data_IF_638984270422
#
_entry.id   IF_638984270422
#
_cell.length_a   1.000
_cell.length_b   1.000
_cell.length_c   1.000
_cell.angle_alpha   90.00
_cell.angle_beta   90.00
_cell.angle_gamma   90.00
#
_symmetry.space_group_name_H-M   'P 1'
#
loop_
_entity.id
_entity.type
_entity.pdbx_description
1 polymer ?
#
# COMPACT_ATOMS: atom_id res chain seq x y z
N UNK A 1 -23.81 -17.74 8.04
CA UNK A 1 -22.15 -17.89 7.30
C UNK A 1 -21.01 -16.95 7.15
N UNK A 2 -19.91 -17.27 8.09
CA UNK A 2 -19.10 -16.23 8.49
C UNK A 2 -18.63 -15.56 7.13
N UNK A 3 -18.81 -16.25 5.80
CA UNK A 3 -18.49 -15.65 4.53
C UNK A 3 -18.72 -14.03 4.58
N UNK A 4 -20.00 -13.81 4.56
CA UNK A 4 -20.46 -12.81 4.26
C UNK A 4 -20.11 -11.41 5.03
N UNK A 5 -19.66 -11.70 6.25
CA UNK A 5 -19.17 -11.25 7.12
C UNK A 5 -17.81 -10.39 6.53
N UNK A 6 -16.89 -10.84 5.57
CA UNK A 6 -15.95 -11.24 5.26
C UNK A 6 -16.04 -9.63 4.49
N UNK A 7 -16.90 -9.50 3.62
CA UNK A 7 -17.03 -8.39 2.93
C UNK A 7 -17.13 -7.11 3.13
N UNK A 8 -17.77 -7.12 4.81
CA UNK A 8 -17.89 -6.09 5.51
C UNK A 8 -16.68 -5.32 6.27
N UNK A 9 -15.59 -6.50 6.09
CA UNK A 9 -14.27 -5.78 6.87
C UNK A 9 -13.74 -4.81 6.08
N UNK A 10 -13.03 -3.33 6.59
CA UNK A 10 -12.64 -2.29 5.84
C UNK A 10 -11.47 -3.28 4.95
N UNK A 11 -11.13 -2.49 4.01
CA UNK A 11 -9.38 -2.86 3.49
C UNK A 11 -8.50 -1.99 4.50
N UNK A 12 -7.45 -3.00 4.70
CA UNK A 12 -6.66 -2.74 5.10
C UNK A 12 -5.17 -2.21 4.66
N UNK A 13 -4.88 -1.33 4.78
CA UNK A 13 -3.91 -0.65 3.85
C UNK A 13 -2.66 -0.78 5.71
N UNK A 14 -1.79 -1.42 5.87
CA UNK A 14 -1.03 -1.43 6.89
C UNK A 14 0.26 -1.43 6.44
N UNK A 15 0.70 -0.57 5.25
CA UNK A 15 1.93 -0.73 4.99
C UNK A 15 2.01 0.89 4.33
N UNK A 16 3.78 1.80 4.42
CA UNK A 16 4.01 2.90 4.39
C UNK A 16 5.50 3.12 3.85
N UNK A 17 5.94 4.13 3.19
CA UNK A 17 6.72 4.42 3.27
C UNK A 17 7.06 5.59 4.22
N UNK A 18 8.61 5.78 4.87
CA UNK A 18 8.91 6.67 5.47
C UNK A 18 10.66 6.81 5.23
N UNK A 19 10.78 7.93 5.08
CA UNK A 19 12.30 8.20 4.09
C UNK A 19 12.86 6.99 3.22
N UNK A 20 11.55 6.84 2.44
CA UNK A 20 11.55 6.14 1.10
C UNK A 20 12.04 4.62 1.50
N UNK A 21 11.68 3.90 2.58
CA UNK A 21 11.74 2.53 3.70
C UNK A 21 10.25 2.69 3.53
N UNK A 22 10.33 1.05 2.96
CA UNK A 22 8.76 0.67 3.23
C UNK A 22 9.06 0.10 4.46
N UNK A 23 7.74 0.12 5.14
CA UNK A 23 7.58 -0.29 6.77
C UNK A 23 5.85 -1.42 6.75
N UNK A 24 5.98 -2.46 7.74
CA UNK A 24 4.74 -2.77 7.90
C UNK A 24 4.21 -2.79 9.18
N UNK A 25 3.23 -2.12 9.54
CA UNK A 25 2.39 -1.56 10.76
C UNK A 25 2.38 -2.81 11.59
N UNK A 26 3.17 -3.34 12.88
CA UNK A 26 2.79 -4.29 13.94
C UNK A 26 1.82 -3.98 14.95
N UNK A 27 2.15 -2.58 15.31
CA UNK A 27 0.98 -2.31 16.34
C UNK A 27 1.11 -1.00 16.72
N UNK A 28 0.25 -0.06 16.88
CA UNK A 28 0.17 1.15 17.16
C UNK A 28 -0.42 1.78 18.49
N UNK A 29 -0.11 2.52 19.49
CA UNK A 29 -0.73 3.06 20.52
C UNK A 29 -0.80 4.79 20.21
N UNK A 30 -2.11 5.60 20.05
CA UNK A 30 -1.78 6.91 20.54
C UNK A 30 -1.80 7.18 21.41
N UNK A 31 -1.99 7.17 22.17
CA UNK A 31 -2.04 7.63 23.98
C UNK A 31 -0.49 7.57 24.15
N UNK A 32 0.31 6.85 23.96
CA UNK A 32 1.91 6.81 24.21
C UNK A 32 2.48 7.42 22.79
N UNK A 33 1.64 7.94 22.06
CA UNK A 33 2.40 8.04 20.62
C UNK A 33 3.03 7.30 20.03
N UNK A 34 3.11 6.55 19.99
CA UNK A 34 4.04 5.54 18.88
C UNK A 34 3.60 4.63 17.45
N UNK A 35 4.10 4.18 16.81
CA UNK A 35 4.11 2.87 16.21
C UNK A 35 5.18 2.58 16.31
N UNK A 36 4.67 0.58 16.07
CA UNK A 36 5.77 -0.56 16.22
C UNK A 36 5.99 -0.36 14.70
N UNK A 37 6.55 -0.85 13.98
CA UNK A 37 7.02 -1.27 12.13
C UNK A 37 8.08 -1.89 12.40
N UNK A 38 7.92 -3.20 11.10
CA UNK A 38 8.18 -3.70 10.64
C UNK A 38 9.47 -2.79 9.27
N UNK A 39 10.84 -2.32 9.62
CA UNK A 39 11.23 -1.79 8.31
C UNK A 39 12.42 -2.79 7.48
N UNK A 40 11.49 -3.09 5.93
CA UNK A 40 11.57 -4.36 5.64
C UNK A 40 13.32 -3.86 4.98
N UNK A 41 13.96 -2.47 4.29
CA UNK A 41 14.98 -2.70 3.90
C UNK A 41 16.16 -2.93 5.23
N UNK A 42 15.99 -2.67 6.39
CA UNK A 42 16.68 -3.08 7.53
C UNK A 42 16.36 -4.33 8.23
N UNK A 43 15.52 -4.41 7.81
CA UNK A 43 15.45 -6.26 8.22
C UNK A 43 14.95 -5.82 9.88
N UNK A 44 14.46 -5.17 10.47
CA UNK A 44 14.51 -5.11 12.47
C UNK A 44 13.02 -4.29 12.34
N UNK A 45 12.52 -4.31 13.69
CA UNK A 45 11.43 -4.25 13.83
C UNK A 45 11.68 -2.74 14.68
N UNK A 46 11.13 -1.52 14.31
CA UNK A 46 11.20 0.17 14.38
C UNK A 46 10.36 0.58 15.26
N UNK A 47 10.59 1.75 16.12
CA UNK A 47 9.60 2.33 16.62
C UNK A 47 9.65 3.47 16.14
N UNK A 48 8.12 4.45 16.03
CA UNK A 48 8.24 5.84 15.57
C UNK A 48 7.46 6.43 16.24
N UNK A 49 7.83 7.74 17.26
CA UNK A 49 6.28 8.72 17.04
C UNK A 49 5.29 8.69 16.53
N UNK A 50 4.23 7.76 16.74
CA UNK A 50 2.58 8.21 16.21
C UNK A 50 2.37 9.31 15.17
N UNK A 51 2.92 10.69 15.62
CA UNK A 51 2.30 11.64 15.38
C UNK A 51 3.45 12.41 14.15
N UNK A 52 4.82 12.06 14.24
CA UNK A 52 5.95 12.27 13.41
C UNK A 52 5.70 11.11 11.74
N UNK A 53 5.27 9.89 12.21
CA UNK A 53 4.82 9.17 10.78
C UNK A 53 3.24 9.60 10.34
N UNK A 54 2.76 10.12 10.97
CA UNK A 54 1.03 10.50 10.37
C UNK A 54 1.78 11.66 9.45
N UNK A 55 2.04 12.37 9.86
CA UNK A 55 3.03 13.61 9.42
C UNK A 55 4.10 13.25 8.03
N UNK A 56 4.77 12.60 8.37
CA UNK A 56 6.02 12.83 6.91
C UNK A 56 5.82 11.29 6.23
N UNK A 57 4.75 10.39 6.14
CA UNK A 57 4.73 8.84 5.29
C UNK A 57 3.99 9.26 4.28
N UNK A 58 4.46 8.30 3.36
CA UNK A 58 3.24 8.08 1.99
C UNK A 58 2.77 6.69 2.81
N UNK A 59 1.51 6.93 2.12
CA UNK A 59 0.55 4.47 2.12
C UNK A 59 1.44 4.66 1.12
N UNK A 60 1.69 3.00 0.98
CA UNK A 60 1.88 1.88 0.22
C UNK A 60 0.74 1.37 0.04
N UNK A 61 -0.03 0.59 -1.58
CA UNK A 61 -0.78 0.05 -1.89
C UNK A 61 -0.28 -0.97 -2.37
N UNK A 62 -1.30 -2.28 -2.21
CA UNK A 62 -0.36 -3.39 -2.86
C UNK A 62 -0.84 -3.48 -4.37
N UNK A 63 -0.35 -4.57 -5.15
CA UNK A 63 -1.28 -4.43 -6.50
C UNK A 63 -2.88 -4.41 -6.57
N UNK A 64 -3.23 -5.76 -5.78
CA UNK A 64 -4.78 -5.55 -5.73
C UNK A 64 -4.99 -4.01 -5.50
N UNK A 65 -4.77 -3.51 -4.58
CA UNK A 65 -5.28 -2.18 -4.65
C UNK A 65 -5.16 -1.02 -6.08
N UNK A 66 -3.87 -1.20 -6.22
CA UNK A 66 -3.87 -0.48 -8.04
C UNK A 66 -4.48 -1.08 -8.95
N UNK A 67 -5.05 -2.37 -8.81
CA UNK A 67 -5.85 -2.75 -9.71
C UNK A 67 -7.36 -2.22 -9.81
N UNK A 68 -7.46 -2.44 -8.71
CA UNK A 68 -9.08 -1.58 -7.95
C UNK A 68 -8.96 -0.23 -8.76
N UNK A 69 -8.18 0.50 -8.05
CA UNK A 69 -7.90 1.91 -8.76
C UNK A 69 -8.21 2.11 -10.05
N UNK A 70 -6.99 1.45 -11.18
CA UNK A 70 -7.02 1.54 -12.41
C UNK A 70 -7.92 1.20 -13.25
N UNK A 71 -8.94 0.04 -12.61
CA UNK A 71 -10.09 -0.83 -13.37
C UNK A 71 -8.84 -1.42 -14.86
N UNK A 72 -7.81 -2.37 -14.15
CA UNK A 72 -6.77 -2.90 -14.62
C UNK A 72 -6.70 -4.47 -14.46
N UNK A 73 -6.70 -5.35 -14.70
CA UNK A 73 -5.89 -6.91 -14.18
C UNK A 73 -4.70 -7.27 -13.53
N UNK A 74 -4.23 -7.26 -12.49
CA UNK A 74 -3.37 -7.28 -11.85
C UNK A 74 -2.34 -8.11 -12.90
N UNK A 75 -2.44 -8.69 -13.61
CA UNK A 75 -1.68 -9.46 -14.10
C UNK A 75 -1.40 -8.47 -15.25
N UNK A 76 -2.00 -7.78 -16.13
CA UNK A 76 -1.74 -6.76 -16.73
C UNK A 76 -0.73 -5.86 -16.42
N UNK A 77 -0.75 -5.18 -15.12
CA UNK A 77 -0.08 -4.42 -14.65
C UNK A 77 1.34 -5.22 -14.37
N UNK A 78 1.61 -6.69 -13.58
CA UNK A 78 2.19 -7.13 -13.42
C UNK A 78 3.23 -7.60 -14.88
N UNK A 79 2.85 -7.49 -15.58
CA UNK A 79 2.91 -8.08 -17.19
C UNK A 79 3.77 -6.43 -17.49
N UNK A 80 3.46 -5.04 -17.22
CA UNK A 80 4.13 -3.92 -17.30
C UNK A 80 5.39 -3.79 -16.67
N UNK A 81 5.45 -4.02 -15.38
CA UNK A 81 6.54 -4.50 -14.58
C UNK A 81 7.72 -4.98 -15.12
N UNK A 82 7.19 -6.37 -15.36
CA UNK A 82 8.17 -6.95 -16.26
C UNK A 82 9.20 -7.13 -17.10
N UNK A 83 7.98 -6.26 -18.22
CA UNK A 83 8.35 -6.13 -19.41
C UNK A 83 8.94 -4.52 -19.52
N UNK A 84 9.53 -3.53 -18.40
CA UNK A 84 10.05 -2.98 -18.27
C UNK A 84 9.71 -1.29 -18.80
N UNK A 85 7.95 -1.74 -18.57
CA UNK A 85 7.47 -0.72 -19.51
C UNK A 85 6.94 0.55 -18.26
N UNK A 86 7.14 0.43 -16.66
CA UNK A 86 6.83 1.50 -15.67
C UNK A 86 7.86 1.02 -14.62
N UNK A 87 7.91 2.17 -13.63
CA UNK A 87 9.08 2.31 -12.38
C UNK A 87 8.83 1.00 -12.07
N UNK A 88 9.84 0.16 -11.98
CA UNK A 88 9.56 -1.02 -10.84
C UNK A 88 9.47 -0.66 -9.58
N UNK A 89 8.38 -1.13 -9.03
CA UNK A 89 7.80 -0.95 -7.55
C UNK A 89 8.76 -1.83 -6.64
N UNK A 90 8.61 -0.88 -5.19
CA UNK A 90 9.18 -1.45 -4.22
C UNK A 90 9.16 -3.08 -3.91
N UNK A 91 10.01 -4.33 -3.68
CA UNK A 91 9.76 -5.45 -3.07
C UNK A 91 9.70 -5.66 -2.04
N UNK A 92 8.76 -6.60 -1.32
CA UNK A 92 9.00 -7.07 0.06
C UNK A 92 8.74 -8.51 -0.15
N UNK A 93 9.40 -9.04 1.03
CA UNK A 93 9.53 -10.73 1.41
C UNK A 93 9.37 -11.06 2.91
N UNK A 94 8.90 -11.95 2.76
CA UNK A 94 8.61 -12.64 4.48
C UNK A 94 9.09 -12.13 5.59
N UNK A 95 8.44 -11.87 6.61
CA UNK A 95 9.28 -11.26 7.56
C UNK A 95 9.88 -12.32 8.79
N UNK A 96 11.58 -11.92 8.95
CA UNK A 96 11.96 -12.93 9.33
C UNK A 96 12.92 -14.11 8.78
N UNK A 97 12.84 -13.63 7.71
CA UNK A 97 13.05 -14.83 6.48
C UNK A 97 13.90 -14.70 5.73
N UNK A 98 15.02 -15.48 5.11
CA UNK A 98 15.54 -14.85 4.32
C UNK A 98 14.63 -14.08 2.55
N UNK A 99 15.43 -13.84 2.08
CA UNK A 99 14.64 -13.16 0.60
C UNK A 99 14.52 -14.11 -0.14
N UNK A 100 13.47 -14.55 -0.08
CA UNK A 100 12.96 -15.49 -1.51
C UNK A 100 12.21 -15.32 -2.71
N UNK A 101 13.04 -15.80 -3.45
CA UNK A 101 12.14 -15.85 -5.06
C UNK A 101 10.63 -16.52 -4.97
N UNK A 102 9.99 -17.49 -4.46
CA UNK A 102 8.77 -18.15 -4.25
C UNK A 102 7.88 -17.23 -3.17
N UNK A 103 8.30 -16.13 -2.47
CA UNK A 103 7.16 -15.48 -1.93
C UNK A 103 7.95 -13.76 -1.91
N UNK A 104 6.92 -12.99 -2.56
CA UNK A 104 7.85 -11.73 -2.63
C UNK A 104 6.34 -10.76 -3.16
N UNK A 105 6.14 -9.59 -2.75
CA UNK A 105 4.79 -8.88 -3.30
C UNK A 105 5.48 -7.21 -4.05
N UNK A 106 4.86 -6.82 -4.49
CA UNK A 106 4.98 -4.91 -4.72
C UNK A 106 3.93 -4.57 -4.19
N UNK A 107 4.69 -3.36 -3.53
CA UNK A 107 4.39 -2.43 -3.06
C UNK A 107 4.66 -0.88 -3.61
N UNK A 108 3.60 -0.39 -3.76
CA UNK A 108 3.45 0.57 -4.94
C UNK A 108 3.04 2.35 -3.83
N UNK A 109 4.02 3.38 -4.28
CA UNK A 109 3.96 4.55 -3.66
C UNK A 109 3.01 5.13 -4.87
N UNK A 110 2.84 6.28 -4.45
CA UNK A 110 1.79 7.50 -5.22
C UNK A 110 2.60 7.59 -6.70
N UNK A 111 3.80 7.81 -6.95
CA UNK A 111 4.69 7.83 -8.24
C UNK A 111 4.41 6.52 -9.19
N UNK A 112 4.51 5.41 -8.53
CA UNK A 112 4.53 4.26 -9.20
C UNK A 112 3.03 4.02 -10.11
N UNK A 113 2.01 4.32 -8.90
CA UNK A 113 0.62 4.18 -9.09
C UNK A 113 0.56 5.37 -10.99
N UNK A 114 1.16 6.29 -10.65
CA UNK A 114 0.74 7.69 -11.34
C UNK A 114 1.74 7.39 -12.81
N UNK A 115 2.87 6.29 -12.29
CA UNK A 115 3.30 6.13 -13.87
C UNK A 115 2.53 5.21 -14.42
N UNK A 116 2.02 3.89 -14.12
CA UNK A 116 1.41 3.12 -14.48
C UNK A 116 0.14 3.56 -15.16
N UNK A 117 -0.53 4.73 -15.22
CA UNK A 117 -1.33 5.38 -15.86
C UNK A 117 -1.30 6.31 -16.54
N UNK A 118 -0.28 6.62 -16.85
CA UNK A 118 0.32 7.49 -17.47
C UNK A 118 1.13 6.50 -18.67
N UNK A 119 1.49 5.17 -18.57
CA UNK A 119 1.64 4.33 -19.66
C UNK A 119 0.45 3.94 -20.27
N UNK A 120 -0.62 3.53 -19.25
CA UNK A 120 -1.59 2.89 -19.93
C UNK A 120 -2.27 3.94 -20.94
N UNK A 121 -2.03 5.21 -20.54
CA UNK A 121 -2.85 6.29 -21.59
C UNK A 121 -2.37 6.21 -22.65
N UNK A 122 -0.52 6.20 -22.64
CA UNK A 122 0.21 6.33 -23.65
C UNK A 122 0.00 5.25 -24.67
N UNK A 123 -0.34 4.00 -23.99
CA UNK A 123 -0.69 3.09 -24.42
C UNK A 123 -2.13 2.54 -25.50
N UNK A 124 -2.99 3.82 -25.54
CA UNK A 124 -4.15 3.78 -25.94
C UNK A 124 -5.46 3.11 -25.32
N UNK A 125 -4.41 2.45 -23.76
CA UNK A 125 -5.46 1.24 -23.08
C UNK A 125 -6.63 2.04 -21.97
N UNK A 126 -7.09 3.25 -22.36
CA UNK A 126 -7.71 3.77 -21.48
C UNK A 126 -8.68 4.15 -21.11
N UNK A 127 -9.83 2.80 -21.74
CA UNK A 127 -11.06 2.14 -21.35
C UNK A 127 -11.07 2.02 -20.00
N UNK A 128 -12.41 2.67 -19.37
CA UNK A 128 -12.36 2.44 -18.27
C UNK A 128 -11.29 3.08 -16.84
N UNK A 129 -10.48 3.76 -17.46
CA UNK A 129 -9.39 4.35 -17.16
C UNK A 129 -9.93 5.63 -16.21
N UNK A 130 -9.42 5.92 -15.30
CA UNK A 130 -9.65 7.06 -14.00
C UNK A 130 -8.95 8.03 -14.64
N UNK A 131 -9.43 9.50 -14.66
CA UNK A 131 -8.77 10.78 -15.06
C UNK A 131 -7.61 10.59 -14.00
N UNK A 132 -6.90 11.65 -14.37
CA UNK A 132 -5.74 11.80 -13.45
C UNK A 132 -6.15 12.32 -12.03
N UNK A 133 -7.17 13.19 -12.14
CA UNK A 133 -8.09 14.14 -11.25
C UNK A 133 -8.25 12.96 -10.54
N UNK A 134 -9.78 12.26 -11.08
CA UNK A 134 -10.12 11.24 -10.35
C UNK A 134 -9.02 10.09 -9.63
N UNK A 135 -8.09 9.76 -9.58
CA UNK A 135 -6.73 8.81 -9.43
C UNK A 135 -6.11 9.64 -8.21
N UNK A 136 -5.95 10.84 -8.52
CA UNK A 136 -5.65 11.49 -6.95
C UNK A 136 -6.28 11.95 -6.30
N UNK A 137 -7.56 11.96 -6.49
CA UNK A 137 -8.93 11.72 -5.26
C UNK A 137 -8.99 10.57 -4.23
N UNK A 138 -8.76 9.32 -5.57
CA UNK A 138 -8.95 8.30 -4.68
C UNK A 138 -7.59 7.55 -3.42
N UNK A 139 -6.26 8.06 -4.22
CA UNK A 139 -5.15 8.59 -3.35
C UNK A 139 -5.20 9.31 -2.11
N UNK A 140 -5.80 10.59 -2.18
CA UNK A 140 -5.69 11.17 -1.13
C UNK A 140 -6.64 10.74 -0.37
N UNK A 141 -8.49 10.34 -0.74
CA UNK A 141 -9.70 10.69 0.37
C UNK A 141 -10.07 8.83 0.45
N UNK A 142 -9.83 7.66 -0.39
CA UNK A 142 -10.37 6.78 -0.08
C UNK A 142 -9.60 5.98 0.50
N UNK A 143 -7.98 5.97 0.72
CA UNK A 143 -7.12 4.81 1.30
C UNK A 143 -6.59 5.72 2.85
N UNK A 144 -7.18 4.64 3.66
CA UNK A 144 -6.56 4.75 5.37
C UNK A 144 -5.80 4.21 6.04
N UNK A 145 -4.79 4.20 6.54
CA UNK A 145 -3.43 3.59 7.13
C UNK A 145 -4.34 2.83 8.49
N UNK A 146 -4.64 1.51 8.70
CA UNK A 146 -5.61 0.84 9.81
C UNK A 146 -4.36 0.04 10.51
N UNK A 147 -4.52 -0.20 11.75
CA UNK A 147 -3.95 -1.52 11.96
C UNK A 147 -4.93 -1.97 12.98
N UNK A 148 -4.61 -3.65 13.49
CA UNK A 148 -5.71 -4.06 13.96
C UNK A 148 -5.52 -4.35 15.32
N UNK A 149 -6.05 -4.57 16.22
CA UNK A 149 -6.27 -4.40 17.31
C UNK A 149 -6.09 -5.99 18.08
N UNK A 150 -5.83 -6.43 19.16
CA UNK A 150 -6.09 -7.62 19.94
C UNK A 150 -7.87 -8.33 19.20
N UNK A 151 -8.69 -7.61 19.70
CA UNK A 151 -10.09 -7.68 19.62
C UNK A 151 -10.30 -8.31 17.76
N UNK A 152 -9.37 -7.97 16.90
CA UNK A 152 -9.69 -8.03 15.81
C UNK A 152 -10.28 -6.90 14.79
N UNK A 153 -10.37 -6.10 15.62
CA UNK A 153 -11.06 -4.63 15.16
C UNK A 153 -9.96 -3.66 14.08
N UNK A 154 -10.35 -3.47 12.96
CA UNK A 154 -9.65 -2.31 12.21
C UNK A 154 -9.72 -0.85 12.66
N UNK A 155 -8.70 -0.59 13.31
CA UNK A 155 -8.79 1.02 14.00
C UNK A 155 -7.56 1.80 12.73
N UNK A 156 -8.00 3.13 12.63
CA UNK A 156 -7.58 4.19 11.17
C UNK A 156 -6.69 4.41 12.05
N UNK A 157 -5.64 4.29 12.03
CA UNK A 157 -4.24 5.51 12.27
C UNK A 157 -4.59 6.59 11.91
N UNK A 158 -4.80 7.31 10.93
CA UNK A 158 -5.33 8.49 10.78
C UNK A 158 -6.11 8.06 9.33
N UNK A 159 -6.82 9.08 9.06
CA UNK A 159 -7.58 9.33 7.68
C UNK A 159 -6.71 10.35 6.71
N UNK A 160 -6.81 10.26 5.40
CA UNK A 160 -6.17 11.16 4.56
C UNK A 160 -7.72 12.05 4.69
N UNK A 161 -6.88 13.28 4.30
CA UNK A 161 -8.28 14.19 4.16
C UNK A 161 -8.43 14.72 2.76
#
# INVERSE_FOLDING_TARGET
MARSKRDSKPKVLRYFFLNDKIHKVLSSSRSKDEIVAWCYPDKKRVMYPYSQVKKNMETAYTIVQVSAMLNKHRVTIQDYILEGKVITPTKIYPIGEPDSQYWSKYMFNQKNILDIHQHILDSGHSSELPSKAELLGLLKNNFILYTKTDEGKFIPIWKAE
#
